data_IF_339558336478
#
_entry.id   IF_339558336478
#
_cell.length_a   1.000
_cell.length_b   1.000
_cell.length_c   1.000
_cell.angle_alpha   90.00
_cell.angle_beta   90.00
_cell.angle_gamma   90.00
#
_symmetry.space_group_name_H-M   'P 1'
#
loop_
_entity.id
_entity.type
_entity.pdbx_description
1 polymer ?
#
# COMPACT_ATOMS: atom_id res chain seq x y z
N UNK A 1 -47.20 30.45 -5.20
CA UNK A 1 -47.49 29.63 -6.18
C UNK A 1 -46.20 28.84 -6.79
N UNK A 2 -45.37 29.72 -7.14
CA UNK A 2 -43.87 29.46 -7.98
C UNK A 2 -43.12 29.51 -7.08
N UNK A 3 -42.70 29.83 -6.11
CA UNK A 3 -42.03 29.51 -4.46
C UNK A 3 -41.67 27.71 -4.27
N UNK A 4 -43.37 27.12 -3.88
CA UNK A 4 -43.58 25.97 -3.74
C UNK A 4 -43.49 25.21 -4.80
N UNK A 5 -43.54 25.32 -6.38
CA UNK A 5 -42.98 24.59 -7.32
C UNK A 5 -41.53 24.72 -7.39
N UNK A 6 -41.17 26.02 -7.74
CA UNK A 6 -40.11 25.78 -7.54
C UNK A 6 -39.01 25.07 -6.21
N UNK A 7 -39.63 24.78 -5.03
CA UNK A 7 -38.84 24.04 -3.78
C UNK A 7 -39.28 22.53 -4.11
N UNK A 8 -40.13 21.84 -4.83
CA UNK A 8 -40.88 20.87 -5.11
C UNK A 8 -39.86 20.27 -6.07
N UNK A 9 -39.55 21.18 -7.20
CA UNK A 9 -38.62 20.68 -8.49
C UNK A 9 -36.87 20.53 -7.86
N UNK A 10 -36.83 21.37 -6.32
CA UNK A 10 -35.66 21.20 -6.18
C UNK A 10 -35.05 19.85 -4.79
N UNK A 11 -36.46 19.66 -4.41
CA UNK A 11 -36.53 18.38 -4.06
C UNK A 11 -36.23 17.09 -4.43
N UNK A 12 -36.87 16.98 -5.94
CA UNK A 12 -36.72 15.95 -6.68
C UNK A 12 -35.39 15.67 -6.90
N UNK A 13 -34.70 16.40 -7.71
CA UNK A 13 -33.40 17.10 -7.97
C UNK A 13 -32.80 16.58 -7.48
N UNK A 14 -32.70 17.09 -5.78
CA UNK A 14 -32.02 16.44 -4.64
C UNK A 14 -32.14 14.56 -4.24
N UNK A 15 -32.89 14.25 -4.42
CA UNK A 15 -33.49 13.05 -4.32
C UNK A 15 -32.78 12.03 -5.15
N UNK A 16 -33.18 12.77 -6.53
CA UNK A 16 -32.31 12.02 -7.72
C UNK A 16 -30.80 12.08 -7.75
N UNK A 17 -30.52 12.90 -7.21
CA UNK A 17 -28.60 12.65 -7.42
C UNK A 17 -28.36 11.56 -5.71
N UNK A 18 -28.81 12.21 -5.12
CA UNK A 18 -28.92 11.22 -3.63
C UNK A 18 -28.96 9.65 -4.11
N UNK A 19 -30.17 9.40 -5.28
CA UNK A 19 -30.13 7.75 -5.71
C UNK A 19 -29.02 7.86 -5.99
N UNK A 20 -28.83 7.91 -7.37
CA UNK A 20 -27.34 8.07 -8.32
C UNK A 20 -26.24 7.78 -7.74
N UNK A 21 -26.34 8.78 -6.27
CA UNK A 21 -24.97 8.65 -5.50
C UNK A 21 -24.79 7.16 -4.50
N UNK A 22 -26.12 6.81 -4.46
CA UNK A 22 -26.16 5.70 -3.36
C UNK A 22 -26.26 4.76 -3.94
N UNK A 23 -26.39 4.50 -5.38
CA UNK A 23 -26.07 3.20 -6.25
C UNK A 23 -24.62 3.32 -6.62
N UNK A 24 -24.25 4.50 -7.28
CA UNK A 24 -22.51 4.37 -7.63
C UNK A 24 -21.68 3.82 -6.71
N UNK A 25 -22.25 4.49 -5.15
CA UNK A 25 -21.65 3.90 -3.62
C UNK A 25 -21.62 2.60 -3.71
N UNK A 26 -22.86 2.00 -3.57
CA UNK A 26 -22.61 0.54 -3.20
C UNK A 26 -22.23 -0.25 -4.25
N UNK A 27 -22.37 -0.16 -5.43
CA UNK A 27 -21.89 -0.71 -6.63
C UNK A 27 -20.66 -1.29 -6.65
N UNK A 28 -19.79 -0.06 -5.98
CA UNK A 28 -18.64 0.20 -6.28
C UNK A 28 -17.51 0.09 -4.79
N UNK A 29 -18.32 -0.72 -4.38
CA UNK A 29 -18.44 -1.72 -2.24
C UNK A 29 -18.46 -3.02 -2.35
N UNK A 30 -17.30 -3.56 -1.62
CA UNK A 30 -17.25 -5.22 -1.28
C UNK A 30 -16.84 -5.36 -0.40
N UNK A 31 -17.23 -6.56 -0.14
CA UNK A 31 -17.05 -7.87 1.35
C UNK A 31 -15.87 -7.04 1.91
N UNK A 32 -14.63 -7.74 0.95
CA UNK A 32 -13.71 -8.00 1.38
C UNK A 32 -12.28 -6.91 0.94
N UNK A 33 -11.31 -6.43 1.58
CA UNK A 33 -10.62 -5.70 0.93
C UNK A 33 -9.97 -5.80 -0.09
N UNK A 34 -9.24 -7.15 -0.34
CA UNK A 34 -8.70 -7.71 -1.66
C UNK A 34 -9.47 -7.96 -2.92
N UNK A 35 -10.75 -7.95 -2.30
CA UNK A 35 -11.76 -8.18 -3.46
C UNK A 35 -12.44 -6.60 -4.26
N UNK A 36 -12.23 -5.76 -3.43
CA UNK A 36 -12.05 -4.16 -3.68
C UNK A 36 -10.64 -4.04 -5.07
N UNK A 37 -9.53 -4.59 -4.61
CA UNK A 37 -8.52 -4.58 -5.45
C UNK A 37 -8.83 -5.21 -6.26
N UNK A 38 -8.62 -6.55 -6.38
CA UNK A 38 -9.10 -7.41 -7.89
C UNK A 38 -10.04 -6.92 -8.84
N UNK A 39 -11.14 -6.37 -7.69
CA UNK A 39 -11.66 -5.72 -9.26
C UNK A 39 -11.49 -4.34 -10.07
N UNK A 40 -10.38 -4.06 -9.41
CA UNK A 40 -9.70 -3.08 -10.31
C UNK A 40 -9.01 -3.76 -11.42
N UNK A 41 -8.15 -4.43 -10.93
CA UNK A 41 -6.34 -5.46 -11.63
C UNK A 41 -6.59 -6.79 -10.98
N UNK A 42 -7.56 -7.70 -11.80
CA UNK A 42 -7.41 -9.17 -11.06
C UNK A 42 -5.94 -9.98 -11.44
N UNK A 43 -4.50 -9.50 -11.78
CA UNK A 43 -3.98 -10.01 -11.80
C UNK A 43 -2.69 -9.44 -11.11
N UNK A 44 -3.04 -8.57 -10.04
CA UNK A 44 -2.13 -8.02 -9.05
C UNK A 44 -2.16 -8.84 -7.97
N UNK A 45 -0.73 -9.70 -7.50
CA UNK A 45 -0.59 -10.41 -6.14
C UNK A 45 -0.21 -9.10 -5.26
N UNK A 46 -1.19 -9.52 -4.06
CA UNK A 46 -1.53 -8.76 -2.90
C UNK A 46 -1.13 -9.26 -1.92
N UNK A 47 0.12 -8.50 -1.12
CA UNK A 47 0.41 -8.52 -0.01
C UNK A 47 0.04 -8.11 1.11
N UNK A 48 -1.13 -8.38 2.04
CA UNK A 48 -1.68 -7.73 3.10
C UNK A 48 -0.70 -7.43 4.38
N UNK A 49 -0.08 -5.76 4.28
CA UNK A 49 0.70 -5.42 5.30
C UNK A 49 -0.43 -5.41 6.76
N UNK A 50 -1.38 -4.69 6.71
CA UNK A 50 -2.22 -4.89 7.83
C UNK A 50 -3.86 -4.93 7.55
N UNK A 51 -4.83 -5.15 8.23
CA UNK A 51 -6.13 -4.20 8.53
C UNK A 51 -6.75 -3.73 9.95
N UNK A 52 -6.76 -2.72 10.10
CA UNK A 52 -7.18 -2.40 11.62
C UNK A 52 -8.41 -0.94 11.22
N UNK A 53 -9.23 -0.73 11.95
CA UNK A 53 -10.10 0.79 11.84
C UNK A 53 -10.86 0.90 10.44
N UNK A 54 -11.16 -0.14 10.47
CA UNK A 54 -12.24 0.17 8.81
C UNK A 54 -10.50 0.75 7.78
N UNK A 55 -9.16 0.61 8.29
CA UNK A 55 -8.22 0.68 7.05
C UNK A 55 -7.81 -0.79 7.04
N UNK A 56 -7.16 -0.39 5.38
CA UNK A 56 -6.24 -2.06 5.35
C UNK A 56 -5.15 -1.47 4.40
N UNK A 57 -3.89 -1.55 4.33
CA UNK A 57 -2.69 -1.14 3.70
C UNK A 57 -2.47 -2.78 3.33
N UNK A 58 -2.13 -2.45 1.79
CA UNK A 58 -1.69 -3.53 0.80
C UNK A 58 -0.66 -3.06 0.04
N UNK A 59 0.43 -4.10 0.27
CA UNK A 59 1.53 -4.04 -1.11
C UNK A 59 1.62 -5.05 -2.61
N UNK A 60 1.34 -4.52 -3.40
CA UNK A 60 1.25 -5.41 -4.65
C UNK A 60 2.40 -5.66 -5.45
N UNK A 61 2.30 -6.63 -6.52
CA UNK A 61 3.66 -6.64 -7.33
C UNK A 61 2.40 -6.83 -8.46
N UNK A 62 2.88 -6.02 -9.28
CA UNK A 62 1.69 -5.90 -11.02
C UNK A 62 2.40 -5.97 -12.04
N UNK A 63 2.36 -6.79 -13.32
CA UNK A 63 2.76 -7.48 -14.13
C UNK A 63 4.46 -8.27 -13.98
N UNK A 64 4.38 -8.79 -12.96
CA UNK A 64 5.62 -9.62 -12.75
C UNK A 64 6.84 -8.24 -11.63
N UNK A 65 6.69 -7.22 -12.11
CA UNK A 65 7.82 -6.42 -12.49
C UNK A 65 7.62 -4.74 -11.66
N UNK A 66 6.60 -4.67 -11.21
CA UNK A 66 5.74 -3.61 -10.34
C UNK A 66 5.75 -3.75 -8.96
N UNK A 67 6.08 -3.15 -8.27
CA UNK A 67 6.04 -3.05 -6.60
C UNK A 67 4.95 -1.62 -6.46
N UNK A 68 4.15 -2.08 -6.00
CA UNK A 68 3.21 -1.06 -5.57
C UNK A 68 2.54 -1.24 -3.81
N UNK A 69 1.87 -0.06 -3.76
CA UNK A 69 1.13 0.16 -2.66
C UNK A 69 -0.66 0.72 -2.78
N UNK A 70 -1.13 0.74 -1.66
CA UNK A 70 -2.12 1.23 -1.97
C UNK A 70 -2.82 1.00 -0.57
N UNK A 71 -3.78 2.26 -0.08
CA UNK A 71 -4.93 1.69 1.27
C UNK A 71 -6.23 1.33 0.81
N UNK A 72 -7.08 0.30 1.42
CA UNK A 72 -8.42 0.67 1.35
C UNK A 72 -9.24 0.59 2.60
N UNK A 73 -10.29 1.64 1.93
CA UNK A 73 -10.95 1.73 2.93
C UNK A 73 -12.62 1.48 3.32
N UNK A 74 -12.97 1.17 4.43
CA UNK A 74 -14.26 0.63 4.61
C UNK A 74 -15.37 1.83 4.43
N UNK A 75 -16.08 2.03 3.61
CA UNK A 75 -17.66 2.79 3.75
C UNK A 75 -18.58 2.11 4.48
N UNK A 76 -19.92 2.66 3.98
CA UNK A 76 -21.10 2.28 4.58
C UNK A 76 -21.23 1.34 3.62
N UNK A 77 -20.71 0.95 2.48
CA UNK A 77 -21.50 -0.20 1.98
C UNK A 77 -20.77 -1.49 1.59
N UNK A 78 -19.57 -1.22 2.13
CA UNK A 78 -18.12 -1.91 2.13
C UNK A 78 -16.80 -1.26 1.48
N UNK A 79 -15.91 -2.54 1.32
CA UNK A 79 -14.72 -1.80 1.40
C UNK A 79 -14.40 -1.04 -0.14
N UNK A 80 -13.73 -0.08 -0.09
CA UNK A 80 -13.11 0.51 -1.60
C UNK A 80 -11.73 0.47 -0.97
N UNK A 81 -11.17 0.34 -3.05
CA UNK A 81 -9.32 0.65 -3.11
C UNK A 81 -9.29 2.41 -3.30
N UNK A 82 -8.45 2.25 -2.28
CA UNK A 82 -7.56 3.93 -2.77
C UNK A 82 -7.53 3.58 -4.24
N UNK A 83 -6.36 5.16 -4.91
CA UNK A 83 -5.63 5.49 -5.90
C UNK A 83 -4.62 3.92 -6.45
N UNK A 84 -4.01 3.12 -6.80
CA UNK A 84 -3.21 2.33 -6.52
C UNK A 84 -1.97 3.36 -6.90
N UNK A 85 -0.52 3.07 -6.43
CA UNK A 85 0.59 3.84 -7.08
C UNK A 85 1.58 2.49 -7.15
N UNK A 86 2.80 2.35 -8.32
CA UNK A 86 3.41 1.86 -8.51
C UNK A 86 4.69 2.20 -8.83
N UNK A 87 5.76 1.12 -8.74
CA UNK A 87 6.85 1.21 -9.30
C UNK A 87 7.48 0.33 -10.39
N UNK A 88 8.43 0.44 -10.81
CA UNK A 88 9.70 -0.45 -11.72
C UNK A 88 10.34 -0.91 -10.43
N UNK A 89 10.17 -2.55 -10.43
CA UNK A 89 11.42 -3.27 -9.62
C UNK A 89 12.25 -3.78 -10.26
N UNK A 90 13.24 -3.84 -9.81
CA UNK A 90 14.03 -3.86 -10.83
C UNK A 90 14.58 -5.83 -10.19
N UNK A 91 14.08 -6.90 -10.59
CA UNK A 91 14.78 -8.67 -10.47
C UNK A 91 15.76 -8.84 -10.97
N UNK A 92 16.81 -7.91 -11.27
CA UNK A 92 17.97 -8.24 -11.52
C UNK A 92 18.94 -7.67 -10.33
N UNK A 93 18.33 -6.73 -9.59
CA UNK A 93 19.06 -6.12 -8.42
C UNK A 93 19.25 -7.16 -7.11
N UNK A 94 20.14 -7.12 -6.75
CA UNK A 94 20.98 -8.15 -5.64
C UNK A 94 19.80 -7.45 -4.04
N UNK A 95 19.26 -6.45 -4.12
CA UNK A 95 19.05 -5.56 -3.16
C UNK A 95 19.53 -5.58 -1.90
N UNK A 96 20.84 -6.42 -1.36
CA UNK A 96 21.99 -5.90 -0.42
C UNK A 96 22.20 -4.86 0.40
N UNK A 97 21.25 -3.98 -0.21
CA UNK A 97 21.58 -2.47 0.08
C UNK A 97 20.40 -1.71 0.06
N UNK A 98 20.48 -0.40 0.46
CA UNK A 98 18.90 0.32 -0.10
C UNK A 98 19.51 1.29 -1.19
N UNK A 99 18.15 0.84 -1.68
CA UNK A 99 17.85 1.18 -3.41
C UNK A 99 16.94 2.22 -3.51
N UNK A 100 17.13 3.46 -3.05
CA UNK A 100 15.78 4.28 -3.34
C UNK A 100 14.56 3.37 -2.58
N UNK A 101 13.30 4.62 -2.19
CA UNK A 101 12.32 4.41 -1.72
C UNK A 101 11.00 4.82 -2.86
N UNK A 102 10.12 4.21 -2.68
CA UNK A 102 8.87 4.66 -3.17
C UNK A 102 7.80 5.06 -2.28
N UNK A 103 6.89 6.63 -2.58
CA UNK A 103 6.13 6.91 -1.58
C UNK A 103 4.82 6.93 -2.52
N UNK A 104 3.96 6.31 -1.31
CA UNK A 104 2.61 6.57 -1.87
C UNK A 104 1.78 7.21 -0.70
N UNK A 105 0.60 8.24 -1.31
CA UNK A 105 0.13 9.48 -0.32
C UNK A 105 1.12 10.37 0.26
N UNK A 106 1.19 11.31 1.08
CA UNK A 106 2.45 11.85 1.79
C UNK A 106 2.80 10.90 3.11
N UNK A 107 2.20 9.96 3.29
CA UNK A 107 2.53 9.58 4.37
C UNK A 107 2.93 8.42 4.61
N UNK A 108 3.50 7.62 3.51
CA UNK A 108 3.72 6.05 3.61
C UNK A 108 4.96 5.94 2.46
N UNK A 109 5.77 5.70 2.87
CA UNK A 109 7.17 5.10 2.18
C UNK A 109 7.47 3.66 2.37
N UNK A 110 7.83 2.93 1.56
CA UNK A 110 7.96 1.52 1.50
C UNK A 110 9.78 1.44 0.20
N UNK A 111 10.47 0.28 0.02
CA UNK A 111 11.16 -0.49 -0.62
C UNK A 111 11.12 -1.63 -0.06
N UNK A 112 12.27 -1.91 -1.04
CA UNK A 112 12.82 -3.94 -1.41
C UNK A 112 14.14 -3.75 -0.24
N UNK A 113 14.38 -4.65 0.50
CA UNK A 113 15.77 -5.37 0.97
C UNK A 113 15.71 -7.09 1.30
N UNK A 114 16.80 -7.12 0.51
CA UNK A 114 17.44 -8.93 0.75
C UNK A 114 17.75 -8.57 2.20
N UNK A 115 17.42 -9.79 3.02
CA UNK A 115 17.42 -10.06 4.34
C UNK A 115 18.05 -11.50 4.35
N UNK A 116 19.28 -11.87 4.28
CA UNK A 116 19.18 -13.74 4.24
C UNK A 116 19.16 -14.13 5.25
N UNK A 117 18.79 -15.54 5.10
CA UNK A 117 18.86 -16.38 7.23
C UNK A 117 20.05 -15.88 7.71
N UNK A 118 20.09 -15.65 8.86
CA UNK A 118 21.26 -15.18 9.82
C UNK A 118 21.58 -13.31 9.83
N UNK A 119 21.34 -12.80 8.58
CA UNK A 119 21.50 -11.39 8.70
C UNK A 119 20.71 -10.75 9.70
N UNK A 120 20.47 -10.55 10.76
CA UNK A 120 19.69 -9.68 11.27
C UNK A 120 20.41 -7.73 11.19
N UNK A 121 19.05 -7.36 9.79
CA UNK A 121 19.03 -6.39 9.33
C UNK A 121 18.12 -5.48 10.36
N UNK A 122 17.76 -4.59 10.21
CA UNK A 122 16.41 -3.08 10.69
C UNK A 122 16.73 -2.49 9.77
N UNK A 123 15.89 -1.41 9.27
CA UNK A 123 15.46 -0.21 8.72
C UNK A 123 15.21 0.70 9.67
N UNK A 124 16.20 1.93 9.64
CA UNK A 124 15.28 3.13 11.01
C UNK A 124 15.25 4.26 9.68
N UNK A 125 13.54 4.79 10.15
CA UNK A 125 13.61 6.22 9.57
C UNK A 125 14.19 7.17 10.73
N UNK A 126 14.72 7.71 10.72
CA UNK A 126 15.67 8.78 11.90
C UNK A 126 15.61 8.02 13.26
N UNK A 127 14.10 8.46 14.07
CA UNK A 127 14.41 7.88 15.24
C UNK A 127 13.66 6.49 15.13
N UNK A 128 12.84 6.42 14.32
CA UNK A 128 11.82 5.48 14.60
C UNK A 128 11.88 3.42 13.42
N UNK A 129 11.65 3.18 13.50
CA UNK A 129 11.74 1.48 13.15
C UNK A 129 11.03 1.48 11.90
N UNK A 130 11.24 0.68 10.75
CA UNK A 130 10.41 0.31 9.56
C UNK A 130 9.48 -0.59 9.74
N UNK A 131 8.50 -1.27 9.80
CA UNK A 131 8.00 -2.61 9.53
C UNK A 131 8.40 -3.14 8.30
N UNK A 132 8.81 -4.89 8.55
CA UNK A 132 9.45 -5.68 7.55
C UNK A 132 8.32 -6.68 7.14
N UNK A 133 7.62 -6.78 5.75
CA UNK A 133 6.94 -7.44 5.58
C UNK A 133 7.77 -8.30 4.42
N UNK A 134 7.87 -10.13 5.08
CA UNK A 134 8.39 -11.06 4.23
C UNK A 134 7.46 -11.31 3.05
N UNK A 135 8.16 -11.84 1.58
CA UNK A 135 7.26 -11.82 0.39
C UNK A 135 7.66 -13.32 0.29
N UNK A 136 7.90 -14.13 1.34
CA UNK A 136 7.70 -15.43 1.19
C UNK A 136 6.49 -15.99 2.19
N UNK A 137 6.04 -15.64 2.03
CA UNK A 137 4.47 -15.74 3.09
C UNK A 137 3.69 -15.72 1.75
N UNK A 138 3.44 -15.81 0.62
CA UNK A 138 3.08 -16.70 -0.73
C UNK A 138 3.19 -17.75 -1.06
N UNK A 139 2.54 -18.83 -1.57
CA UNK A 139 3.01 -20.40 -2.14
C UNK A 139 4.15 -20.29 -2.84
N UNK A 140 5.38 -21.45 -2.35
CA UNK A 140 6.62 -21.46 -2.86
C UNK A 140 6.61 -21.13 -4.41
N UNK A 141 5.74 -21.90 -4.82
CA UNK A 141 5.44 -21.89 -6.79
C UNK A 141 5.72 -20.26 -6.87
N UNK A 142 5.07 -18.99 -6.47
CA UNK A 142 5.24 -17.93 -6.96
C UNK A 142 6.53 -17.03 -6.45
N UNK A 143 7.02 -17.90 -4.74
CA UNK A 143 8.15 -17.39 -4.74
C UNK A 143 9.33 -17.73 -5.28
N UNK A 144 9.53 -18.67 -5.95
CA UNK A 144 10.28 -19.12 -7.33
C UNK A 144 9.50 -18.66 -8.55
N UNK A 145 8.67 -18.69 -8.94
CA UNK A 145 8.33 -17.98 -10.00
C UNK A 145 8.89 -16.34 -10.12
N UNK A 146 8.88 -15.28 -9.16
CA UNK A 146 9.15 -14.09 -8.85
C UNK A 146 10.35 -13.82 -8.25
N UNK A 147 11.43 -14.56 -8.01
CA UNK A 147 12.29 -14.21 -7.29
C UNK A 147 12.23 -13.73 -5.73
N UNK A 148 11.56 -14.82 -5.17
CA UNK A 148 11.19 -13.61 -4.05
C UNK A 148 12.01 -13.94 -2.51
N UNK A 149 12.57 -14.70 -2.78
CA UNK A 149 13.70 -15.53 -1.67
C UNK A 149 14.77 -14.37 -1.15
N UNK A 150 14.60 -14.32 0.28
CA UNK A 150 14.89 -13.78 1.35
C UNK A 150 14.51 -12.17 0.92
N UNK A 151 13.53 -11.78 -0.09
CA UNK A 151 13.15 -10.49 -0.34
C UNK A 151 11.78 -10.37 0.94
N UNK A 152 12.10 -8.62 1.57
CA UNK A 152 11.33 -8.03 2.27
C UNK A 152 10.92 -7.03 1.50
N UNK A 153 9.33 -6.28 1.85
CA UNK A 153 9.19 -5.17 1.30
C UNK A 153 9.28 -4.52 2.85
N UNK A 154 10.26 -3.58 3.30
CA UNK A 154 10.52 -2.25 4.48
C UNK A 154 9.52 -1.14 4.04
N UNK A 155 8.72 -0.73 5.22
CA UNK A 155 7.68 0.54 5.21
C UNK A 155 7.90 0.86 6.49
N UNK A 156 7.65 2.33 6.20
CA UNK A 156 7.32 3.21 7.20
C UNK A 156 5.98 4.42 6.81
N UNK A 157 4.91 3.97 8.02
CA UNK A 157 3.83 5.17 7.97
C UNK A 157 4.07 5.98 8.87
N UNK A 158 3.74 7.25 7.99
CA UNK A 158 3.60 8.44 9.28
C UNK A 158 2.33 9.16 9.76
N UNK A 159 2.14 9.93 10.66
CA UNK A 159 0.81 10.84 10.83
C UNK A 159 1.34 12.04 10.33
N UNK A 160 1.95 12.33 10.20
CA UNK A 160 2.60 13.63 9.12
C UNK A 160 2.97 13.34 7.68
N UNK A 161 2.97 14.59 7.05
CA UNK A 161 3.93 13.99 5.22
C UNK A 161 5.15 13.92 5.98
N UNK A 162 6.32 13.25 5.10
CA UNK A 162 7.35 12.83 5.15
C UNK A 162 8.50 13.73 4.22
N UNK A 163 8.63 15.08 4.62
CA UNK A 163 9.61 15.60 3.97
C UNK A 163 11.06 15.91 3.90
N UNK A 164 11.82 15.38 5.13
CA UNK A 164 13.36 15.59 5.45
C UNK A 164 13.36 14.23 6.33
N UNK A 165 14.41 13.36 6.05
CA UNK A 165 15.23 12.39 6.94
C UNK A 165 16.38 11.75 6.64
N UNK A 166 16.64 10.31 7.24
CA UNK A 166 17.62 9.74 6.76
C UNK A 166 17.19 8.39 6.54
N UNK A 167 17.10 7.24 5.79
CA UNK A 167 16.62 6.38 5.45
C UNK A 167 17.97 5.62 5.83
N UNK A 168 18.25 4.48 7.11
CA UNK A 168 19.60 3.77 7.37
C UNK A 168 18.71 2.15 7.57
N UNK A 169 19.74 1.26 7.03
CA UNK A 169 20.46 0.00 7.33
C UNK A 169 20.81 -0.47 8.16
N UNK A 170 20.57 -0.75 9.19
CA UNK A 170 21.34 -1.43 10.28
C UNK A 170 21.54 -2.67 10.64
N UNK A 171 22.64 -2.99 11.03
CA UNK A 171 23.05 -3.99 11.88
C UNK A 171 22.08 -4.08 12.91
N UNK A 172 21.55 -5.24 12.94
CA UNK A 172 20.41 -5.40 14.41
C UNK A 172 21.55 -5.82 15.71
N UNK A 173 22.46 -6.49 15.27
CA UNK A 173 23.33 -7.60 16.41
C UNK A 173 24.65 -6.02 16.58
N UNK A 174 25.07 -5.24 16.07
CA UNK A 174 26.22 -4.34 16.72
C UNK A 174 25.22 -3.27 16.31
N UNK A 175 24.54 -2.68 15.75
CA UNK A 175 23.58 -1.40 15.63
C UNK A 175 24.75 -0.50 14.79
N UNK A 176 25.23 -1.28 14.05
CA UNK A 176 26.23 -0.23 13.04
C UNK A 176 25.22 0.10 11.84
N UNK A 177 25.69 1.21 11.40
CA UNK A 177 25.23 1.54 10.34
C UNK A 177 25.72 0.87 8.56
N UNK A 178 24.80 0.01 7.70
CA UNK A 178 25.21 -0.46 7.08
C UNK A 178 24.96 0.06 5.06
N UNK A 179 23.79 1.26 5.61
CA UNK A 179 23.82 2.02 4.55
C UNK A 179 23.02 3.11 4.46
N UNK A 180 23.10 4.02 4.28
CA UNK A 180 21.83 5.39 4.05
C UNK A 180 21.55 5.92 2.91
N UNK A 181 20.36 6.55 2.84
CA UNK A 181 19.92 7.40 1.33
C UNK A 181 18.75 8.50 1.99
N UNK A 182 19.02 9.58 1.80
CA UNK A 182 18.27 10.55 1.87
C UNK A 182 16.82 10.39 1.73
N UNK A 183 16.04 11.22 2.65
CA UNK A 183 14.37 10.98 1.91
C UNK A 183 14.36 12.57 1.01
#
# INVERSE_FOLDING_TARGET
MLLKISLSILIVILITISLIWFIAEKSNSYSEPNEALLAIDKDLLLYPAYKRNGNALFFFIKDKNHLGATYVKKGLFGWKSGMLTYSPMDHKRNYEKLNGYQGHSDNLIYGLIKIKDGDEKYIKIDENNANLLSLEMLPSYIVEEYQLEDIYIWYFESDTALEVGEIKLMNKNTDEVIDTIDL
#
